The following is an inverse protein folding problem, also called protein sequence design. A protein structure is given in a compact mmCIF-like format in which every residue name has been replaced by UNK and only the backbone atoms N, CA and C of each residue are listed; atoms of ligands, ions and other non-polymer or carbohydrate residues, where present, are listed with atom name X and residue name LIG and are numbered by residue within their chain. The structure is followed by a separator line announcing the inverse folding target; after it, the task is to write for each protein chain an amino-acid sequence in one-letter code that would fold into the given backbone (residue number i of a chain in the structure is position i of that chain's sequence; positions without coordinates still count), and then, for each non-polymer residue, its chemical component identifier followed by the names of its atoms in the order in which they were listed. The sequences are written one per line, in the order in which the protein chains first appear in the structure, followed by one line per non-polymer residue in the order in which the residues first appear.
data_IF_588871516406
#
_entry.id   IF_588871516406
#
_cell.length_a   1.000
_cell.length_b   1.000
_cell.length_c   1.000
_cell.angle_alpha   90.00
_cell.angle_beta   90.00
_cell.angle_gamma   90.00
#
_symmetry.space_group_name_H-M   'P 1'
#
loop_
_entity.id
_entity.type
_entity.pdbx_description
1 polymer ?
#
# COMPACT_ATOMS: atom_id res chain seq x y z
N UNK A 1 -15.62 -15.44 2.92
CA UNK A 1 -15.65 -13.58 2.49
C UNK A 1 -14.63 -13.73 2.39
N UNK A 2 -14.12 -13.04 1.02
CA UNK A 2 -12.74 -12.23 0.94
C UNK A 2 -12.72 -11.33 1.83
N UNK A 3 -11.33 -11.01 1.91
CA UNK A 3 -10.55 -9.71 2.51
C UNK A 3 -11.16 -8.57 1.48
N UNK A 4 -11.04 -7.19 2.42
CA UNK A 4 -11.03 -6.21 1.47
C UNK A 4 -9.29 -5.72 1.00
N UNK A 5 -9.07 -5.66 -0.82
CA UNK A 5 -7.90 -5.43 -0.90
C UNK A 5 -6.76 -4.61 -0.25
N UNK A 6 -7.11 -3.51 0.42
CA UNK A 6 -6.43 -3.20 1.80
C UNK A 6 -5.89 -4.12 2.45
N UNK A 7 -6.36 -4.61 3.29
CA UNK A 7 -6.31 -5.72 4.49
C UNK A 7 -5.14 -6.94 3.67
N UNK A 8 -5.63 -7.07 2.71
CA UNK A 8 -4.48 -8.46 2.31
C UNK A 8 -3.66 -7.84 2.19
N UNK A 9 -2.94 -6.31 1.12
CA UNK A 9 -1.35 -5.49 1.54
C UNK A 9 -1.00 -5.36 2.71
N UNK A 10 -1.76 -5.47 3.48
CA UNK A 10 -1.23 -5.16 4.68
C UNK A 10 -0.91 -6.03 5.38
N UNK A 11 -1.52 -7.47 5.23
CA UNK A 11 -1.03 -8.81 5.71
C UNK A 11 -0.12 -9.38 5.10
N UNK A 12 0.12 -8.89 3.46
CA UNK A 12 1.17 -9.12 2.82
C UNK A 12 2.96 -8.37 3.24
N UNK A 13 2.30 -7.47 3.48
CA UNK A 13 3.52 -6.51 4.35
C UNK A 13 3.69 -6.74 5.64
N UNK A 14 2.95 -7.62 6.19
CA UNK A 14 3.49 -8.01 7.56
C UNK A 14 3.68 -9.59 7.41
N UNK A 15 3.39 -9.92 6.54
CA UNK A 15 4.62 -11.58 6.29
C UNK A 15 5.97 -10.89 6.14
N UNK A 16 6.11 -10.10 5.16
CA UNK A 16 7.44 -9.62 4.96
C UNK A 16 8.30 -8.97 5.93
N UNK A 17 7.74 -8.86 7.05
CA UNK A 17 8.39 -7.55 8.35
C UNK A 17 8.35 -6.29 8.13
N UNK A 18 7.63 -5.69 7.19
CA UNK A 18 7.59 -4.49 7.02
C UNK A 18 6.53 -3.76 7.63
N UNK A 19 5.70 -4.33 8.04
CA UNK A 19 4.67 -4.26 9.16
C UNK A 19 4.23 -4.51 10.23
N UNK A 20 3.86 -4.42 11.41
CA UNK A 20 3.76 -5.02 12.42
C UNK A 20 2.24 -6.00 12.12
N UNK A 21 1.26 -4.78 11.76
CA UNK A 21 -0.34 -5.46 11.77
C UNK A 21 -0.98 -4.22 11.24
N UNK A 22 -2.40 -4.71 11.07
CA UNK A 22 -3.74 -3.68 10.73
C UNK A 22 -3.84 -3.43 12.27
N UNK A 23 -3.96 -1.99 12.05
CA UNK A 23 -4.12 -0.95 13.69
C UNK A 23 -3.40 -0.66 14.28
N UNK A 24 -1.79 -1.31 14.22
CA UNK A 24 -0.68 -1.32 15.15
C UNK A 24 -0.08 -0.29 14.76
N UNK A 25 0.44 0.00 13.24
CA UNK A 25 1.34 0.63 12.48
C UNK A 25 0.85 0.86 11.29
N UNK A 26 -0.11 0.23 10.80
CA UNK A 26 -0.34 -0.10 9.15
C UNK A 26 -2.07 0.46 9.04
N UNK A 27 -2.52 1.35 8.82
CA UNK A 27 -3.67 1.85 8.75
C UNK A 27 -4.42 1.71 7.36
N UNK A 28 -5.74 1.89 7.41
CA UNK A 28 -6.81 1.31 5.73
C UNK A 28 -7.71 2.72 6.11
N UNK A 29 -7.57 3.82 5.15
CA UNK A 29 -8.29 4.57 4.70
C UNK A 29 -8.59 5.63 6.18
N UNK A 30 -7.28 5.81 6.98
CA UNK A 30 -7.61 6.23 8.18
C UNK A 30 -5.99 6.88 9.08
N UNK A 31 -6.17 7.71 9.13
CA UNK A 31 -4.52 8.67 9.48
C UNK A 31 -4.70 8.98 10.91
N UNK A 32 -4.37 8.36 11.72
CA UNK A 32 -4.27 8.46 13.17
C UNK A 32 -3.26 9.62 13.88
N UNK A 33 -3.44 9.92 14.89
CA UNK A 33 -2.91 10.89 15.12
C UNK A 33 -1.45 10.57 15.53
N UNK A 34 -0.97 9.31 16.00
CA UNK A 34 -0.33 8.30 16.81
C UNK A 34 -0.14 7.03 15.95
N UNK A 35 0.64 6.72 16.47
CA UNK A 35 2.17 6.40 16.66
C UNK A 35 3.09 7.30 15.67
N UNK A 36 3.50 7.90 15.29
CA UNK A 36 4.47 9.19 14.50
C UNK A 36 4.69 8.21 13.58
N UNK A 37 5.44 7.15 13.61
CA UNK A 37 5.88 6.30 12.72
C UNK A 37 4.86 5.02 11.84
N UNK A 38 3.90 5.16 10.86
CA UNK A 38 2.65 4.56 10.16
C UNK A 38 3.11 4.20 8.66
N UNK A 39 2.31 3.04 8.60
CA UNK A 39 1.98 2.85 7.26
C UNK A 39 0.43 3.34 6.86
N UNK A 40 0.38 3.97 5.73
CA UNK A 40 -0.98 4.53 5.30
C UNK A 40 -1.53 3.72 4.18
N UNK A 41 -2.38 2.87 3.42
CA UNK A 41 -2.94 2.55 2.58
C UNK A 41 -4.46 3.14 2.17
N UNK A 42 -4.82 3.82 0.99
CA UNK A 42 -6.21 4.29 0.51
C UNK A 42 -6.02 3.97 -0.80
N UNK A 43 -7.15 3.61 -0.72
CA UNK A 43 -7.80 3.09 -2.44
C UNK A 43 -8.73 4.29 -3.13
N UNK A 44 -8.46 4.46 -4.19
CA UNK A 44 -8.62 5.74 -4.58
C UNK A 44 -9.42 5.07 -6.21
N UNK A 45 -9.91 5.99 -6.58
CA UNK A 45 -10.86 5.89 -8.04
C UNK A 45 -9.84 5.10 -9.31
N UNK A 46 -10.34 3.86 -9.48
CA UNK A 46 -9.41 3.17 -10.65
C UNK A 46 -9.97 3.15 -11.88
N UNK A 47 -9.27 2.15 -12.83
CA UNK A 47 -10.21 2.33 -14.13
C UNK A 47 -11.58 0.96 -13.78
N UNK A 48 -12.70 1.10 -15.04
CA UNK A 48 -13.82 0.16 -14.64
C UNK A 48 -13.46 -0.79 -15.03
N UNK A 49 -14.41 -1.88 -14.49
CA UNK A 49 -14.31 -3.24 -14.55
C UNK A 49 -14.58 -3.22 -16.42
N UNK A 50 -13.95 -4.23 -16.59
CA UNK A 50 -14.27 -5.23 -18.56
C UNK A 50 -15.79 -5.71 -17.73
N UNK A 51 -16.72 -5.96 -18.87
CA UNK A 51 -17.91 -6.59 -18.62
C UNK A 51 -17.98 -7.60 -18.45
N UNK A 52 -16.72 -8.53 -19.50
CA UNK A 52 -17.15 -10.27 -19.13
C UNK A 52 -16.16 -10.39 -18.57
N UNK A 53 -15.14 -9.79 -17.88
CA UNK A 53 -13.85 -9.95 -17.05
C UNK A 53 -14.72 -9.92 -15.59
N UNK A 54 -13.38 -11.16 -14.77
CA UNK A 54 -13.67 -10.81 -13.34
C UNK A 54 -12.83 -10.42 -12.50
N UNK A 55 -11.53 -9.58 -13.08
CA UNK A 55 -10.67 -9.18 -12.68
C UNK A 55 -10.89 -7.35 -12.75
N UNK A 56 -10.60 -6.94 -11.78
CA UNK A 56 -10.54 -5.26 -11.95
C UNK A 56 -9.55 -4.43 -11.34
N UNK A 57 -9.43 -3.33 -12.29
CA UNK A 57 -8.00 -2.55 -11.60
C UNK A 57 -8.55 -1.70 -11.17
N UNK A 58 -7.49 -1.59 -9.24
CA UNK A 58 -7.19 -0.43 -8.27
C UNK A 58 -6.78 -0.54 -8.62
N UNK A 59 -6.72 1.54 -8.18
CA UNK A 59 -5.39 1.98 -7.32
C UNK A 59 -5.44 2.35 -5.75
N UNK A 60 -4.09 2.28 -5.45
CA UNK A 60 -3.77 2.04 -3.86
C UNK A 60 -3.32 3.03 -4.28
N UNK A 61 -2.66 4.29 -3.16
CA UNK A 61 -1.79 5.49 -2.52
C UNK A 61 -1.14 4.42 -1.09
N UNK A 62 0.24 4.30 -0.96
CA UNK A 62 0.58 4.01 0.21
C UNK A 62 1.42 5.00 0.32
N UNK A 63 1.56 5.33 1.97
CA UNK A 63 2.52 6.53 2.22
C UNK A 63 3.05 5.87 3.66
N UNK A 64 3.79 6.79 3.99
CA UNK A 64 4.86 6.42 5.02
C UNK A 64 5.06 7.62 5.53
N UNK A 65 4.99 7.74 6.98
CA UNK A 65 5.31 9.02 7.74
C UNK A 65 5.89 8.64 9.20
N UNK A 66 6.95 9.65 8.96
CA UNK A 66 7.80 9.75 10.38
C UNK A 66 8.40 10.88 10.43
N UNK A 67 8.73 10.96 11.85
CA UNK A 67 9.59 12.52 12.38
C UNK A 67 11.00 12.49 11.46
N UNK A 68 11.16 11.10 11.07
CA UNK A 68 12.88 11.80 9.74
C UNK A 68 12.62 11.42 8.80
N UNK A 69 12.83 12.30 7.63
CA UNK A 69 12.64 11.89 6.00
C UNK A 69 13.41 10.90 5.72
N UNK A 70 14.64 10.35 6.25
CA UNK A 70 15.15 9.33 6.02
C UNK A 70 14.50 8.17 6.49
N UNK A 71 14.13 7.59 7.32
CA UNK A 71 13.52 6.74 7.78
C UNK A 71 11.86 6.88 7.13
N UNK A 72 11.16 7.63 6.80
CA UNK A 72 10.41 7.47 6.07
C UNK A 72 10.41 7.11 4.45
N UNK A 73 11.39 8.15 4.40
CA UNK A 73 12.05 7.27 2.58
C UNK A 73 12.44 5.71 2.71
N UNK A 74 13.39 5.80 3.56
CA UNK A 74 13.42 4.01 3.86
C UNK A 74 12.56 2.67 3.73
N UNK A 75 11.36 2.97 4.55
CA UNK A 75 11.08 2.17 4.75
C UNK A 75 9.88 2.29 3.51
N UNK A 76 9.24 3.37 2.71
CA UNK A 76 8.64 3.46 1.64
C UNK A 76 9.29 2.84 0.53
N UNK A 77 10.72 3.16 0.54
CA UNK A 77 11.70 2.25 -0.80
C UNK A 77 11.54 0.73 -0.39
N UNK A 78 11.12 0.34 0.68
CA UNK A 78 10.99 -1.30 0.97
C UNK A 78 10.16 -1.68 0.83
N UNK A 79 8.97 -0.80 1.00
CA UNK A 79 7.64 -1.62 0.70
C UNK A 79 7.39 -1.50 -0.96
N UNK A 80 8.20 -0.10 -1.90
CA UNK A 80 7.79 -0.35 -3.11
C UNK A 80 8.52 -1.85 -3.46
N UNK A 81 9.71 -2.14 -3.33
CA UNK A 81 10.30 -3.06 -3.27
C UNK A 81 9.88 -4.18 -3.47
N UNK A 82 9.36 -4.61 -2.51
CA UNK A 82 8.30 -5.64 -1.61
C UNK A 82 7.54 -5.86 -2.98
N UNK A 83 7.11 -4.75 -3.54
CA UNK A 83 5.65 -5.02 -4.20
C UNK A 83 6.36 -4.82 -5.70
N UNK A 84 7.39 -4.76 -5.56
CA UNK A 84 8.17 -4.80 -7.27
C UNK A 84 7.89 -6.20 -7.51
N UNK A 85 8.02 -6.57 -8.85
CA UNK A 85 7.66 -8.41 -8.94
C UNK A 85 7.86 -8.42 -10.91
N UNK A 86 9.25 -8.76 -10.94
CA UNK A 86 9.55 -9.03 -12.50
C UNK A 86 8.53 -9.64 -13.32
N UNK A 87 7.21 -10.57 -12.65
CA UNK A 87 6.45 -11.03 -13.25
C UNK A 87 5.31 -10.05 -13.34
N UNK A 88 5.47 -9.34 -12.19
CA UNK A 88 4.49 -8.20 -11.91
C UNK A 88 3.30 -8.44 -11.11
N UNK A 89 3.44 -10.02 -10.72
CA UNK A 89 2.17 -10.99 -9.68
C UNK A 89 2.99 -10.97 -8.25
N UNK A 90 2.07 -10.76 -7.33
CA UNK A 90 1.99 -10.63 -5.84
C UNK A 90 1.10 -11.68 -5.80
N UNK A 91 1.67 -12.56 -5.02
CA UNK A 91 0.34 -13.51 -3.59
C UNK A 91 0.45 -12.51 -2.65
N UNK A 92 -0.63 -11.50 -2.55
CA UNK A 92 -0.79 -11.11 -1.46
C UNK A 92 -1.16 -12.12 0.08
N UNK A 93 -2.23 -13.10 -0.36
CA UNK A 93 -2.61 -13.89 0.56
C UNK A 93 -2.48 -15.32 -0.07
N UNK A 94 -2.12 -16.43 0.66
CA UNK A 94 -3.52 -17.80 0.00
C UNK A 94 -4.33 -17.89 -0.68
N UNK A 95 -5.17 -16.51 -1.10
CA UNK A 95 -6.68 -16.56 -1.11
C UNK A 95 -6.63 -15.35 -2.44
N UNK A 96 -5.60 -14.76 -1.93
CA UNK A 96 -5.19 -13.31 -2.98
C UNK A 96 -4.23 -13.25 -4.22
N UNK A 97 -4.07 -13.20 -5.26
CA UNK A 97 -2.95 -12.73 -6.40
C UNK A 97 -3.24 -11.61 -6.60
N UNK A 98 -2.88 -10.66 -7.32
CA UNK A 98 -3.12 -9.23 -8.52
C UNK A 98 -1.60 -9.13 -8.88
N UNK A 99 -1.93 -8.42 -10.21
CA UNK A 99 -0.41 -7.84 -10.84
C UNK A 99 -0.55 -6.54 -10.44
N UNK A 100 1.09 -6.24 -9.74
CA UNK A 100 0.85 -4.86 -9.64
C UNK A 100 1.51 -3.93 -10.30
N UNK A 101 1.10 -2.44 -10.51
CA UNK A 101 1.67 -2.05 -11.98
C UNK A 101 2.45 -0.76 -10.70
N UNK A 102 3.48 -0.69 -10.78
CA UNK A 102 4.32 0.65 -9.85
C UNK A 102 4.53 1.33 -11.30
N UNK A 103 3.77 2.43 -10.65
CA UNK A 103 3.23 3.87 -11.22
C UNK A 103 5.08 4.97 -11.38
N UNK A 104 4.99 5.08 -10.18
CA UNK A 104 6.66 6.13 -9.81
C UNK A 104 7.03 5.54 -8.59
N UNK A 105 8.28 5.85 -7.79
CA UNK A 105 9.39 5.47 -6.94
C UNK A 105 8.61 6.85 -5.88
N UNK A 106 9.01 5.97 -4.86
CA UNK A 106 8.35 7.05 -3.61
C UNK A 106 8.86 8.28 -3.81
N UNK A 107 8.14 9.02 -3.43
CA UNK A 107 8.43 10.89 -2.95
C UNK A 107 7.61 11.70 -1.94
N UNK A 108 7.81 12.57 -1.91
CA UNK A 108 7.75 13.51 -0.54
C UNK A 108 6.35 13.88 -0.55
N UNK A 109 5.61 13.63 -0.12
CA UNK A 109 3.87 14.03 -0.41
C UNK A 109 4.05 15.03 0.34
N UNK A 110 4.28 15.25 1.33
CA UNK A 110 3.74 16.54 2.62
C UNK A 110 4.63 16.34 3.44
N UNK A 111 4.53 17.30 4.30
CA UNK A 111 5.01 17.64 5.58
C UNK A 111 3.65 18.05 6.66
N UNK A 112 3.21 17.00 7.70
CA UNK A 112 1.91 17.26 8.19
C UNK A 112 2.08 18.67 8.93
N UNK A 113 0.79 18.57 10.04
CA UNK A 113 1.33 19.84 11.31
C UNK A 113 1.60 19.83 12.77
N UNK A 114 1.72 18.26 12.65
CA UNK A 114 3.28 17.95 13.62
C UNK A 114 4.47 17.42 13.24
N UNK A 115 5.18 18.52 11.91
CA UNK A 115 6.56 18.19 11.50
C UNK A 115 7.23 16.75 10.73
N UNK A 116 5.90 15.74 10.98
CA UNK A 116 6.61 14.31 10.41
C UNK A 116 5.62 14.27 8.87
N UNK A 117 7.39 13.67 8.09
CA UNK A 117 7.24 13.72 7.13
C UNK A 117 6.49 12.61 6.14
N UNK A 118 5.94 12.21 5.23
CA UNK A 118 5.45 11.42 4.17
C UNK A 118 5.82 11.71 3.22
N UNK A 119 6.46 9.87 2.66
CA UNK A 119 7.02 9.92 1.38
C UNK A 119 5.85 8.59 1.17
N UNK A 120 5.52 8.79 0.03
CA UNK A 120 4.26 7.65 -0.67
C UNK A 120 4.16 7.30 -1.87
N UNK A 121 3.48 6.80 -2.74
CA UNK A 121 3.86 6.19 -3.99
C UNK A 121 2.32 5.73 -4.09
N UNK A 122 2.26 5.14 -5.64
CA UNK A 122 0.88 5.34 -6.25
C UNK A 122 0.96 3.73 -6.98
N UNK A 123 0.02 3.13 -6.69
CA UNK A 123 0.19 1.59 -7.70
C UNK A 123 -1.34 1.18 -8.11
N UNK A 124 -1.07 0.37 -9.30
CA UNK A 124 -2.22 -0.46 -9.63
C UNK A 124 -2.57 -1.64 -8.93
N UNK A 125 -3.16 -2.57 -9.20
CA UNK A 125 -3.59 -3.72 -8.85
C UNK A 125 -4.32 -4.28 -9.83
N UNK A 126 -4.24 -5.11 -10.33
CA UNK A 126 -5.51 -5.89 -11.15
C UNK A 126 -5.79 -7.30 -10.37
N UNK A 127 -6.75 -7.18 -9.99
CA UNK A 127 -7.40 -8.38 -8.98
C UNK A 127 -8.72 -8.81 -9.18
N UNK A 128 -9.19 -10.02 -9.01
CA UNK A 128 -10.17 -10.60 -8.77
C UNK A 128 -11.42 -9.64 -8.19
N UNK A 129 -12.77 -9.02 -8.86
CA UNK A 129 -13.50 -8.31 -7.65
C UNK A 129 -13.97 -9.51 -6.29
N UNK A 130 -14.07 -8.76 -5.56
CA UNK A 130 -14.54 -9.44 -4.03
C UNK A 130 -15.54 -10.27 -3.94
#
# INVERSE_FOLDING_TARGET
MANPLLLDIVLYLQSVNLVEGDGVDAFRDFTPDMPDQVVLLKEYVGSPAVPYDTMVNRSVQIKVRSKYADTARALALQIYKALYSDTTIVNFTSERWGQVHLRQPPFKVEVDKNDRILYGFNIGVSTTIE
#
